data_IF_906880860079
#
_entry.id   IF_906880860079
#
_cell.length_a   1.000
_cell.length_b   1.000
_cell.length_c   1.000
_cell.angle_alpha   90.00
_cell.angle_beta   90.00
_cell.angle_gamma   90.00
#
_symmetry.space_group_name_H-M   'P 1'
#
loop_
_entity.id
_entity.type
_entity.pdbx_description
1 polymer ?
#
# COMPACT_ATOMS: atom_id res chain seq x y z
N UNK A 1 -15.17 31.84 5.20
CA UNK A 1 -14.75 30.85 5.68
C UNK A 1 -12.71 30.74 5.57
N UNK A 2 -12.92 31.09 6.56
CA UNK A 2 -11.03 30.75 6.16
C UNK A 2 -10.57 29.27 6.44
N UNK A 3 -9.66 28.74 5.01
CA UNK A 3 -8.97 27.44 5.30
C UNK A 3 -8.13 27.36 6.42
N UNK A 4 -8.13 27.04 7.16
CA UNK A 4 -7.29 26.00 8.18
C UNK A 4 -6.30 25.63 7.76
N UNK A 5 -4.71 26.53 7.99
CA UNK A 5 -3.11 25.62 7.86
C UNK A 5 -2.96 24.50 7.99
N UNK A 6 -3.01 23.34 7.32
CA UNK A 6 -2.27 22.47 8.47
C UNK A 6 -0.90 22.93 8.71
N UNK A 7 -0.88 22.16 10.46
CA UNK A 7 0.29 22.06 11.17
C UNK A 7 0.79 20.60 11.61
N UNK A 8 1.74 20.76 12.42
CA UNK A 8 2.22 19.45 12.93
C UNK A 8 1.54 18.42 13.44
N UNK A 9 0.87 18.99 14.19
CA UNK A 9 -0.29 18.29 15.26
C UNK A 9 -1.70 18.23 14.41
N UNK A 10 -2.36 18.82 13.29
CA UNK A 10 -3.28 18.52 12.69
C UNK A 10 -2.76 17.10 11.48
N UNK A 11 -1.37 17.09 10.88
CA UNK A 11 -0.26 15.93 10.85
C UNK A 11 -0.68 14.92 11.08
N UNK A 12 -0.28 14.81 12.71
CA UNK A 12 -0.01 13.80 13.45
C UNK A 12 -1.40 13.19 14.15
N UNK A 13 -2.26 14.00 14.16
CA UNK A 13 -4.01 13.60 14.56
C UNK A 13 -4.36 12.72 13.16
N UNK A 14 -4.24 13.71 11.95
CA UNK A 14 -4.96 12.46 11.23
C UNK A 14 -3.97 11.08 10.73
N UNK A 15 -2.93 11.20 11.00
CA UNK A 15 -2.16 10.38 10.68
C UNK A 15 -2.30 8.86 11.77
N UNK A 16 -2.69 9.81 13.07
CA UNK A 16 -2.82 8.21 14.18
C UNK A 16 -4.46 7.97 13.50
N UNK A 17 -5.24 9.18 13.30
CA UNK A 17 -6.51 8.55 12.51
C UNK A 17 -6.59 7.45 12.05
N UNK A 18 -5.56 7.47 10.71
CA UNK A 18 -5.60 7.25 9.41
C UNK A 18 -4.92 5.28 10.48
N UNK A 19 -3.93 5.18 10.80
CA UNK A 19 -3.08 4.22 11.31
C UNK A 19 -3.04 3.87 12.64
N UNK A 20 -3.57 4.42 13.22
CA UNK A 20 -3.65 3.68 14.72
C UNK A 20 -2.04 3.88 15.85
N UNK A 21 -1.01 3.07 15.76
CA UNK A 21 -0.19 3.29 16.70
C UNK A 21 0.50 2.38 16.21
N UNK A 22 0.45 2.19 14.86
CA UNK A 22 1.88 1.82 13.57
C UNK A 22 3.05 2.50 13.30
N UNK A 23 3.00 3.63 13.92
CA UNK A 23 4.16 5.07 13.12
C UNK A 23 4.36 5.52 14.28
N UNK A 24 5.42 6.21 14.60
CA UNK A 24 5.93 7.20 15.86
C UNK A 24 6.38 8.44 14.57
N UNK A 25 5.94 9.37 15.15
CA UNK A 25 5.53 11.19 14.79
C UNK A 25 6.85 11.74 15.90
N UNK A 26 7.80 11.14 16.47
CA UNK A 26 8.74 12.39 17.20
C UNK A 26 9.23 13.09 16.68
N UNK A 27 9.96 12.43 15.57
CA UNK A 27 10.96 13.50 15.04
C UNK A 27 10.27 14.39 13.51
N UNK A 28 9.04 14.27 13.76
CA UNK A 28 8.30 14.77 12.64
C UNK A 28 8.55 16.44 12.41
N UNK A 29 9.06 17.04 11.42
CA UNK A 29 9.10 18.41 11.14
C UNK A 29 8.16 18.25 10.17
N UNK A 30 6.79 19.00 10.25
CA UNK A 30 5.68 19.48 9.00
C UNK A 30 6.00 20.79 8.63
N UNK A 31 6.17 20.78 7.37
CA UNK A 31 6.56 22.22 6.90
C UNK A 31 5.29 22.66 5.98
N UNK A 32 4.82 21.54 5.20
CA UNK A 32 3.70 21.54 4.01
C UNK A 32 3.17 19.79 3.70
N UNK A 33 2.22 19.65 2.69
CA UNK A 33 2.26 18.32 2.14
C UNK A 33 2.96 17.73 1.13
N UNK A 34 3.94 18.13 0.76
CA UNK A 34 4.97 18.15 -0.37
C UNK A 34 6.40 17.75 0.16
N UNK A 35 6.80 18.25 1.66
CA UNK A 35 7.90 18.16 2.19
C UNK A 35 8.11 17.27 2.93
N UNK A 36 9.22 16.20 2.25
CA UNK A 36 9.33 14.93 3.21
C UNK A 36 9.53 15.12 4.68
N UNK A 37 8.69 14.24 5.51
CA UNK A 37 8.61 14.19 6.93
C UNK A 37 9.50 12.85 7.47
N UNK A 38 10.15 13.00 8.15
CA UNK A 38 10.48 11.43 9.21
C UNK A 38 9.77 10.53 9.83
N UNK A 39 9.21 9.84 9.57
CA UNK A 39 8.14 8.45 9.92
C UNK A 39 8.83 7.54 10.66
N UNK A 40 8.87 6.79 11.76
CA UNK A 40 9.39 5.74 12.26
C UNK A 40 8.42 4.55 12.40
N UNK A 41 8.62 3.21 11.26
CA UNK A 41 7.94 2.49 11.85
C UNK A 41 7.93 1.07 13.30
N UNK A 42 6.68 1.42 13.93
CA UNK A 42 7.02 0.46 15.49
C UNK A 42 7.24 -0.80 15.41
N UNK A 43 6.56 -1.87 14.01
CA UNK A 43 7.14 -2.82 13.86
C UNK A 43 8.36 -3.22 13.42
N UNK A 44 9.04 -2.36 12.75
CA UNK A 44 10.28 -2.42 12.11
C UNK A 44 11.68 -1.74 12.24
N UNK A 45 11.38 -0.77 13.20
CA UNK A 45 11.91 -0.17 14.01
C UNK A 45 13.03 0.87 13.04
N UNK A 46 12.20 1.07 12.44
CA UNK A 46 13.18 1.77 11.02
C UNK A 46 12.52 3.04 10.49
N UNK A 47 13.65 4.12 10.52
CA UNK A 47 13.14 5.66 10.36
C UNK A 47 12.98 5.24 8.76
N UNK A 48 11.74 6.21 7.89
CA UNK A 48 12.24 6.07 6.84
C UNK A 48 11.48 7.49 6.20
N UNK A 49 11.91 8.22 5.18
CA UNK A 49 11.02 9.55 4.88
C UNK A 49 10.31 9.44 3.66
N UNK A 50 9.14 9.98 4.08
CA UNK A 50 8.02 10.26 3.12
C UNK A 50 7.21 11.68 2.92
N UNK A 51 6.46 12.02 2.18
CA UNK A 51 6.01 13.23 1.84
C UNK A 51 4.53 13.32 2.76
N UNK A 52 3.98 13.90 3.38
CA UNK A 52 2.71 14.07 3.63
C UNK A 52 1.34 13.40 2.72
N UNK A 53 1.20 14.20 1.39
CA UNK A 53 0.56 13.72 0.33
C UNK A 53 0.54 11.78 0.02
N UNK A 54 2.61 11.79 0.26
CA UNK A 54 2.03 10.07 0.01
C UNK A 54 1.71 8.74 0.63
N UNK A 55 2.48 9.51 2.03
CA UNK A 55 1.36 8.97 3.61
C UNK A 55 0.46 8.74 3.62
N UNK A 56 -0.67 9.68 3.04
CA UNK A 56 -2.03 9.37 3.30
C UNK A 56 -2.60 8.99 2.06
N UNK A 57 -1.97 8.94 0.47
CA UNK A 57 -2.42 8.07 -0.40
C UNK A 57 -2.03 6.75 -0.39
N UNK A 58 -0.99 6.16 0.58
CA UNK A 58 -0.63 4.65 0.53
C UNK A 58 -2.40 4.22 0.88
N UNK A 59 -2.61 3.34 0.71
CA UNK A 59 -4.23 2.24 0.64
C UNK A 59 -4.14 1.47 1.43
N UNK A 60 -2.78 0.41 1.85
CA UNK A 60 -2.05 -0.49 2.91
C UNK A 60 -1.14 -0.35 3.85
N UNK A 61 0.36 0.47 3.38
CA UNK A 61 0.91 0.33 4.02
C UNK A 61 1.98 1.90 3.78
N UNK A 62 2.82 2.03 4.62
CA UNK A 62 3.21 3.60 3.93
C UNK A 62 4.77 3.16 4.42
N UNK A 63 5.09 2.18 5.31
CA UNK A 63 6.50 1.49 5.25
C UNK A 63 6.91 0.87 4.49
N UNK A 64 8.26 1.34 3.65
CA UNK A 64 8.15 -0.07 2.79
C UNK A 64 8.56 -1.34 3.05
N UNK A 65 8.66 -1.93 3.92
CA UNK A 65 9.19 -3.13 4.74
C UNK A 65 7.47 -3.78 4.70
N UNK A 66 7.02 -3.19 5.57
CA UNK A 66 5.45 -3.57 5.78
C UNK A 66 5.03 -3.55 4.71
N UNK A 67 4.97 -2.94 3.39
CA UNK A 67 3.97 -3.25 2.21
C UNK A 67 4.60 -4.00 1.54
N UNK A 68 6.23 -4.62 1.80
CA UNK A 68 6.09 -5.97 0.99
C UNK A 68 5.43 -6.80 1.62
N UNK A 69 5.46 -7.06 2.76
CA UNK A 69 4.77 -8.05 3.43
C UNK A 69 3.39 -8.14 3.14
N UNK A 70 2.35 -7.23 2.70
CA UNK A 70 1.24 -7.27 2.30
C UNK A 70 1.38 -7.27 0.93
N UNK A 71 2.51 -7.07 0.29
CA UNK A 71 2.09 -6.99 -1.68
C UNK A 71 1.88 -8.25 -2.13
N UNK A 72 0.88 -8.56 -3.13
CA UNK A 72 0.75 -9.90 -3.70
C UNK A 72 0.04 -10.60 -2.39
N UNK A 73 -0.27 -10.72 -1.79
CA UNK A 73 -0.96 -11.38 -0.69
C UNK A 73 -2.24 -12.02 -1.23
N UNK A 74 -3.25 -10.83 -1.30
CA UNK A 74 -4.35 -11.06 -2.33
C UNK A 74 -4.18 -12.55 -3.47
N UNK A 75 -3.60 -11.59 -4.28
CA UNK A 75 -3.37 -12.89 -5.58
C UNK A 75 -2.62 -13.71 -5.20
N UNK A 76 -1.86 -13.78 -4.29
CA UNK A 76 -1.14 -14.80 -3.97
C UNK A 76 -2.15 -16.33 -3.17
N UNK A 77 -3.23 -15.40 -2.53
CA UNK A 77 -4.20 -16.24 -1.62
C UNK A 77 -5.14 -16.67 -2.63
N UNK A 78 -5.79 -15.92 -3.98
CA UNK A 78 -6.71 -16.37 -4.84
C UNK A 78 -6.25 -17.20 -5.76
N UNK A 79 -4.53 -17.45 -5.96
CA UNK A 79 -3.90 -18.29 -6.78
C UNK A 79 -4.17 -19.33 -6.25
N UNK A 80 -3.95 -19.68 -4.76
CA UNK A 80 -4.10 -20.62 -3.86
C UNK A 80 -5.21 -21.49 -3.95
N UNK A 81 -6.27 -20.47 -3.56
CA UNK A 81 -7.57 -21.10 -3.53
C UNK A 81 -8.05 -21.83 -5.16
N UNK A 82 -7.54 -21.40 -5.85
CA UNK A 82 -7.89 -22.18 -7.09
C UNK A 82 -7.31 -23.02 -7.55
N UNK A 83 -6.21 -23.50 -7.48
CA UNK A 83 -5.29 -24.60 -7.24
C UNK A 83 -5.86 -25.22 -5.87
N UNK A 84 -6.76 -25.45 -5.27
CA UNK A 84 -7.28 -26.46 -4.74
C UNK A 84 -8.61 -26.83 -5.42
N UNK A 85 -9.43 -25.60 -6.08
CA UNK A 85 -10.57 -26.00 -6.74
C UNK A 85 -10.67 -27.03 -7.97
N UNK A 86 -9.77 -26.50 -8.76
CA UNK A 86 -9.32 -26.93 -10.07
C UNK A 86 -7.93 -27.53 -10.02
N UNK A 87 -8.13 -29.24 -9.81
CA UNK A 87 -7.04 -29.49 -10.65
C UNK A 87 -6.65 -29.19 -12.09
N UNK A 88 -5.39 -28.52 -12.82
CA UNK A 88 -5.40 -28.73 -14.21
C UNK A 88 -6.56 -27.94 -15.28
N UNK A 89 -6.13 -26.43 -15.27
CA UNK A 89 -6.68 -26.10 -16.68
C UNK A 89 -5.27 -24.95 -16.47
N UNK A 90 -4.21 -24.90 -17.16
CA UNK A 90 -3.52 -23.99 -17.47
C UNK A 90 -3.99 -23.18 -18.18
N UNK A 91 -4.58 -21.73 -17.94
CA UNK A 91 -5.23 -20.87 -19.37
C UNK A 91 -3.70 -20.16 -19.73
N UNK A 92 -2.84 -20.44 -20.07
CA UNK A 92 -1.55 -20.10 -20.85
C UNK A 92 -1.50 -21.63 -22.24
N UNK A 93 -1.81 -21.32 -23.25
CA UNK A 93 -0.86 -22.15 -24.37
C UNK A 93 -1.88 -23.26 -24.79
N UNK A 94 -2.81 -23.16 -25.88
CA UNK A 94 -3.47 -23.92 -26.88
C UNK A 94 -4.58 -23.14 -27.06
N UNK A 95 -4.78 -22.27 -28.36
CA UNK A 95 -4.77 -22.83 -29.74
C UNK A 95 -4.67 -22.05 -30.69
N UNK A 96 -3.40 -21.63 -31.17
CA UNK A 96 -3.14 -21.44 -32.53
C UNK A 96 -3.97 -23.02 -33.91
N UNK A 97 -4.18 -22.66 -34.55
CA UNK A 97 -4.66 -23.63 -35.96
C UNK A 97 -6.10 -24.41 -34.97
N UNK A 98 -7.57 -24.19 -35.71
CA UNK A 98 -8.76 -24.80 -35.72
C UNK A 98 -9.62 -24.27 -36.47
N UNK A 99 -9.42 -24.24 -37.83
CA UNK A 99 -10.40 -24.03 -38.72
C UNK A 99 -11.69 -23.31 -38.93
N UNK A 100 -11.80 -22.18 -39.46
CA UNK A 100 -12.04 -22.23 -40.75
C UNK A 100 -12.79 -23.82 -41.79
N UNK A 101 -13.98 -23.68 -40.91
CA UNK A 101 -15.12 -24.47 -41.80
C UNK A 101 -16.13 -24.19 -41.52
N UNK A 102 -16.99 -23.58 -41.88
CA UNK A 102 -18.60 -23.26 -41.17
C UNK A 102 -19.26 -22.54 -42.48
N UNK A 103 -19.64 -23.49 -44.09
CA UNK A 103 -20.28 -22.96 -44.71
C UNK A 103 -20.89 -24.11 -45.45
#
# INVERSE_FOLDING_TARGET
>A
MAIPRDTKQSFVQKAKEKWGDKYCYESVIYLNSRTPVKITCNKHNVIFSQTPKAHFAAKRECCPLCYKEVAGTFQNQWRKSDAKQNGAIDFFRVNSLFNSLHT
#
